data_IF_711694292732
#
_entry.id   IF_711694292732
#
_cell.length_a   1.000
_cell.length_b   1.000
_cell.length_c   1.000
_cell.angle_alpha   90.00
_cell.angle_beta   90.00
_cell.angle_gamma   90.00
#
_symmetry.space_group_name_H-M   'P 1'
#
loop_
_entity.id
_entity.type
_entity.pdbx_description
1 polymer ?
#
# COMPACT_ATOMS: atom_id res chain seq x y z
N UNK A 1 -13.13 -4.62 -30.37
CA UNK A 1 -12.09 -3.65 -29.63
C UNK A 1 -12.88 -2.71 -28.42
N UNK A 2 -13.73 -2.73 -28.33
CA UNK A 2 -15.18 -1.83 -27.13
C UNK A 2 -15.28 -2.11 -25.86
N UNK A 3 -14.99 -3.34 -25.15
CA UNK A 3 -15.48 -3.78 -23.95
C UNK A 3 -14.66 -2.46 -22.90
N UNK A 4 -13.22 -2.70 -22.80
CA UNK A 4 -12.32 -1.85 -21.96
C UNK A 4 -12.56 -0.38 -22.21
N UNK A 5 -12.71 0.36 -23.44
CA UNK A 5 -13.14 1.74 -23.84
C UNK A 5 -14.50 2.10 -22.90
N UNK A 6 -15.69 1.37 -22.94
CA UNK A 6 -16.64 1.14 -22.41
C UNK A 6 -16.47 1.53 -20.97
N UNK A 7 -15.61 1.07 -19.87
CA UNK A 7 -15.37 1.00 -18.71
C UNK A 7 -14.82 2.32 -18.25
N UNK A 8 -14.13 2.96 -19.19
CA UNK A 8 -13.52 3.94 -19.14
C UNK A 8 -14.19 5.21 -19.11
N UNK A 9 -15.08 4.69 -19.91
CA UNK A 9 -16.49 5.95 -20.39
C UNK A 9 -16.71 6.67 -19.26
N UNK A 10 -17.51 5.19 -17.92
CA UNK A 10 -18.26 5.76 -16.79
C UNK A 10 -16.90 6.64 -15.79
N UNK A 11 -15.95 6.51 -15.80
CA UNK A 11 -14.61 7.19 -15.23
C UNK A 11 -14.86 8.74 -15.43
N UNK A 12 -14.78 9.19 -16.91
CA UNK A 12 -14.89 10.46 -17.20
C UNK A 12 -16.64 11.37 -17.45
N UNK A 13 -17.65 10.31 -17.46
CA UNK A 13 -19.00 10.76 -17.85
C UNK A 13 -19.82 10.33 -16.62
N UNK A 14 -19.84 9.49 -15.57
CA UNK A 14 -20.80 9.15 -14.30
C UNK A 14 -20.70 10.04 -13.77
N UNK A 15 -21.76 10.49 -12.85
CA UNK A 15 -21.66 11.02 -11.29
C UNK A 15 -20.30 10.89 -10.50
N UNK A 16 -19.78 11.65 -10.11
CA UNK A 16 -18.62 11.46 -9.35
C UNK A 16 -19.15 10.18 -8.15
N UNK A 17 -19.99 10.66 -7.47
CA UNK A 17 -19.63 10.04 -6.28
C UNK A 17 -20.58 8.16 -6.45
N UNK A 18 -21.20 7.81 -7.55
CA UNK A 18 -21.74 6.33 -7.43
C UNK A 18 -20.08 6.01 -8.14
N UNK A 19 -19.59 6.49 -9.32
CA UNK A 19 -18.82 5.97 -10.10
C UNK A 19 -17.33 6.43 -9.08
N UNK A 20 -16.84 7.16 -7.48
CA UNK A 20 -15.41 7.35 -7.11
C UNK A 20 -16.40 5.04 -6.33
N UNK A 21 -17.51 5.02 -5.59
CA UNK A 21 -18.31 4.38 -5.14
C UNK A 21 -17.67 2.46 -5.35
N UNK A 22 -18.28 2.40 -6.51
CA UNK A 22 -18.59 1.60 -8.00
C UNK A 22 -16.90 0.98 -8.10
N UNK A 23 -16.29 1.95 -7.91
CA UNK A 23 -14.81 2.05 -8.28
C UNK A 23 -13.62 1.52 -7.11
N UNK A 24 -13.75 2.04 -6.06
CA UNK A 24 -13.48 1.89 -4.84
C UNK A 24 -13.69 0.41 -4.12
N UNK A 25 -14.95 0.32 -3.89
CA UNK A 25 -15.32 -0.99 -3.30
C UNK A 25 -14.71 -2.21 -3.76
N UNK A 26 -14.60 -2.62 -5.00
CA UNK A 26 -13.45 -3.71 -5.30
C UNK A 26 -12.22 -4.00 -4.03
N UNK A 27 -11.64 -2.11 -4.22
CA UNK A 27 -10.20 -2.03 -3.86
C UNK A 27 -10.44 -2.39 -1.95
N UNK A 28 -11.65 -1.36 -1.69
CA UNK A 28 -11.58 -1.93 -0.18
C UNK A 28 -11.98 -3.39 0.21
N UNK A 29 -12.29 -3.55 -0.76
CA UNK A 29 -12.55 -5.44 -0.29
C UNK A 29 -11.50 -6.01 -0.47
N UNK A 30 -10.45 -5.72 -1.57
CA UNK A 30 -9.02 -6.73 -1.71
C UNK A 30 -8.42 -5.94 -0.33
N UNK A 31 -8.39 -4.99 -0.10
CA UNK A 31 -7.60 -4.27 1.31
C UNK A 31 -7.95 -5.43 2.32
N UNK A 32 -8.84 -5.34 2.70
CA UNK A 32 -9.90 -6.38 3.86
C UNK A 32 -9.54 -7.35 3.43
N UNK A 33 -9.66 -7.91 2.61
CA UNK A 33 -9.36 -9.79 1.97
C UNK A 33 -7.74 -9.92 2.24
N UNK A 34 -6.81 -9.09 1.43
CA UNK A 34 -5.40 -9.28 2.13
C UNK A 34 -5.14 -8.86 3.74
N UNK A 35 -5.85 -8.15 4.62
CA UNK A 35 -5.50 -8.21 6.13
C UNK A 35 -6.08 -9.54 6.69
N UNK A 36 -7.14 -10.12 6.31
CA UNK A 36 -7.97 -11.02 6.80
C UNK A 36 -6.97 -12.43 6.54
N UNK A 37 -6.28 -12.33 5.04
CA UNK A 37 -5.76 -13.69 4.77
C UNK A 37 -4.10 -12.91 5.52
N UNK A 38 -3.55 -12.24 6.02
CA UNK A 38 -2.35 -12.01 6.76
C UNK A 38 -2.16 -12.72 8.53
N UNK A 39 -3.55 -12.75 8.63
CA UNK A 39 -4.03 -13.25 10.06
C UNK A 39 -4.02 -14.86 9.83
N UNK A 40 -4.60 -15.15 8.96
CA UNK A 40 -5.16 -16.88 8.93
C UNK A 40 -3.45 -17.19 8.34
N UNK A 41 -2.65 -16.73 7.46
CA UNK A 41 -1.35 -17.23 7.10
C UNK A 41 -0.75 -16.93 8.54
N UNK A 42 -0.15 -16.10 9.49
CA UNK A 42 -0.15 -15.53 10.81
C UNK A 42 -0.33 -17.24 11.64
N UNK A 43 -1.47 -17.49 11.75
CA UNK A 43 -1.91 -18.84 12.46
C UNK A 43 -1.31 -20.13 12.11
N UNK A 44 -1.49 -20.13 10.33
CA UNK A 44 -1.19 -21.31 10.09
C UNK A 44 0.22 -21.69 9.95
N UNK A 45 0.93 -20.19 10.44
CA UNK A 45 2.52 -20.62 10.60
C UNK A 45 2.90 -20.65 11.81
N UNK A 46 2.27 -19.90 12.89
CA UNK A 46 2.61 -20.26 14.23
C UNK A 46 1.94 -21.81 14.84
N UNK A 47 1.05 -22.34 14.22
CA UNK A 47 0.54 -23.31 14.53
C UNK A 47 1.13 -25.01 13.97
N UNK A 48 2.04 -24.64 13.14
CA UNK A 48 2.72 -25.57 12.56
C UNK A 48 3.94 -25.63 12.37
N UNK A 49 4.83 -24.53 12.59
CA UNK A 49 6.10 -24.35 12.03
C UNK A 49 7.15 -24.52 13.43
N UNK A 50 6.44 -23.94 14.81
CA UNK A 50 7.66 -24.43 15.99
C UNK A 50 8.10 -22.58 16.55
N UNK A 51 8.41 -22.65 17.58
CA UNK A 51 9.14 -21.16 17.67
C UNK A 51 10.34 -20.86 16.60
N UNK A 52 11.38 -21.67 16.47
CA UNK A 52 12.21 -21.37 16.00
C UNK A 52 12.15 -20.60 14.32
N UNK A 53 11.38 -21.54 13.40
CA UNK A 53 11.18 -20.66 12.12
C UNK A 53 10.60 -19.49 12.14
N UNK A 54 9.32 -19.18 13.27
CA UNK A 54 7.91 -18.42 13.40
C UNK A 54 9.28 -17.51 14.11
N UNK A 55 10.29 -17.49 14.83
CA UNK A 55 11.24 -16.15 15.03
C UNK A 55 12.18 -15.49 14.04
N UNK A 56 12.56 -16.40 12.87
CA UNK A 56 12.97 -16.14 11.70
C UNK A 56 11.94 -15.61 10.63
N UNK A 57 10.83 -15.78 10.51
CA UNK A 57 9.87 -14.90 9.52
C UNK A 57 9.46 -14.03 10.24
N UNK A 58 9.71 -13.63 11.40
CA UNK A 58 9.37 -12.42 12.23
C UNK A 58 10.74 -11.46 12.49
N UNK A 59 11.69 -11.74 12.07
CA UNK A 59 13.08 -11.12 12.19
C UNK A 59 13.19 -10.71 10.13
N UNK A 60 12.85 -11.73 9.89
CA UNK A 60 12.91 -11.34 8.22
C UNK A 60 11.81 -10.18 7.63
N UNK A 61 10.50 -10.39 8.26
CA UNK A 61 9.49 -9.95 8.06
C UNK A 61 9.94 -8.14 7.55
N UNK A 62 10.25 -7.42 8.62
CA UNK A 62 10.58 -6.19 8.22
C UNK A 62 11.52 -5.75 6.78
N UNK A 63 12.53 -6.51 6.85
CA UNK A 63 13.46 -6.63 5.26
C UNK A 63 12.63 -6.58 4.34
N UNK A 64 11.60 -7.42 3.78
CA UNK A 64 10.84 -8.06 2.66
C UNK A 64 9.61 -6.68 2.72
N UNK A 65 8.76 -6.48 4.08
CA UNK A 65 8.32 -5.31 4.23
C UNK A 65 8.90 -3.84 3.12
N UNK A 66 10.32 -3.54 3.37
CA UNK A 66 10.89 -2.45 2.99
C UNK A 66 10.81 -3.07 1.01
N UNK A 67 11.21 -3.81 0.91
CA UNK A 67 11.12 -4.42 -1.01
C UNK A 67 10.30 -4.24 -1.07
N UNK A 68 9.11 -4.90 -0.45
CA UNK A 68 7.94 -4.50 -1.04
C UNK A 68 7.00 -3.44 -1.23
N UNK A 69 7.59 -2.51 -0.28
CA UNK A 69 6.79 -0.96 -0.10
C UNK A 69 7.78 -0.31 -1.47
N UNK A 70 9.02 -0.27 -1.70
CA UNK A 70 9.57 0.01 -2.81
C UNK A 70 8.83 -0.40 -4.25
N UNK A 71 8.79 -1.74 -4.20
CA UNK A 71 7.70 -2.38 -5.67
C UNK A 71 7.02 -1.50 -5.64
N UNK A 72 5.80 -1.83 -4.88
CA UNK A 72 4.46 -1.61 -4.74
C UNK A 72 4.41 0.19 -5.22
N UNK A 73 5.29 0.99 -4.28
CA UNK A 73 5.18 2.18 -4.80
C UNK A 73 5.64 2.80 -5.88
N UNK A 74 6.23 2.33 -6.10
CA UNK A 74 6.57 2.27 -7.66
C UNK A 74 6.03 1.83 -8.88
N UNK A 75 5.01 0.82 -8.70
CA UNK A 75 4.16 0.47 -9.49
C UNK A 75 3.12 1.28 -9.37
N UNK A 76 2.53 2.55 -8.10
CA UNK A 76 1.56 2.85 -8.03
C UNK A 76 1.82 4.29 -8.69
N UNK A 77 3.24 4.72 -8.58
CA UNK A 77 3.83 5.91 -9.15
C UNK A 77 3.12 5.44 -10.86
N UNK A 78 3.88 4.55 -11.66
CA UNK A 78 3.55 4.27 -12.80
C UNK A 78 2.25 4.33 -13.29
N UNK A 79 1.30 3.75 -12.36
CA UNK A 79 -0.31 3.67 -12.82
C UNK A 79 -0.75 5.26 -12.26
N UNK A 80 -0.82 6.26 -12.16
CA UNK A 80 -0.89 7.48 -12.14
C UNK A 80 -0.66 7.80 -13.73
N UNK A 81 0.64 7.79 -13.95
CA UNK A 81 1.17 7.73 -15.31
C UNK A 81 0.27 7.00 -16.58
N UNK A 82 -0.04 6.12 -15.84
CA UNK A 82 -0.92 5.27 -17.42
C UNK A 82 -2.31 5.38 -17.39
N UNK A 83 -3.08 6.48 -16.21
CA UNK A 83 -4.10 6.73 -15.76
C UNK A 83 -3.97 7.94 -16.48
N UNK A 84 -2.99 9.25 -16.74
CA UNK A 84 -3.19 10.50 -17.48
C UNK A 84 -3.33 9.81 -18.77
N UNK A 85 -2.37 9.24 -19.06
CA UNK A 85 -2.54 8.43 -20.79
C UNK A 85 -3.83 8.16 -21.34
N UNK A 86 -4.34 7.30 -20.15
CA UNK A 86 -5.63 6.46 -20.84
C UNK A 86 -6.54 7.82 -20.74
N UNK A 87 -6.92 8.50 -19.81
CA UNK A 87 -7.64 9.78 -19.84
C UNK A 87 -6.98 10.74 -21.02
N UNK A 88 -6.08 10.78 -21.74
CA UNK A 88 -5.89 11.75 -22.78
C UNK A 88 -6.02 10.98 -23.82
N UNK A 89 -6.04 9.63 -23.85
CA UNK A 89 -6.50 8.68 -25.15
C UNK A 89 -5.22 8.29 -25.94
N UNK A 90 -3.87 8.46 -25.29
CA UNK A 90 -2.82 8.69 -26.04
C UNK A 90 -2.37 7.24 -25.77
N UNK A 91 -2.71 6.21 -26.73
CA UNK A 91 -2.14 5.16 -26.55
C UNK A 91 -0.84 4.82 -27.47
N UNK A 92 -0.60 5.42 -28.28
CA UNK A 92 0.76 5.55 -28.62
C UNK A 92 2.17 5.63 -27.21
N UNK A 93 1.85 6.55 -26.87
CA UNK A 93 2.66 6.87 -25.77
C UNK A 93 2.34 6.19 -24.83
N UNK A 94 1.27 5.62 -24.35
CA UNK A 94 0.76 4.46 -23.30
C UNK A 94 1.75 2.99 -23.52
N UNK A 95 1.45 2.78 -24.73
CA UNK A 95 2.86 1.60 -24.70
C UNK A 95 3.99 1.73 -25.32
N UNK A 96 4.60 2.98 -25.65
CA UNK A 96 6.10 3.17 -25.14
C UNK A 96 6.03 3.14 -23.86
N UNK A 97 5.62 3.92 -22.89
CA UNK A 97 5.47 3.97 -21.44
C UNK A 97 5.59 2.69 -20.74
N UNK A 98 4.56 1.71 -21.22
CA UNK A 98 4.01 0.33 -20.83
C UNK A 98 5.54 -0.38 -20.86
N UNK A 99 6.00 -0.53 -22.24
CA UNK A 99 7.01 -1.06 -22.12
C UNK A 99 8.25 -0.52 -21.72
N UNK A 100 8.59 0.82 -21.77
CA UNK A 100 9.87 1.23 -20.76
C UNK A 100 9.82 0.86 -19.74
N UNK A 101 8.45 1.01 -19.07
CA UNK A 101 7.87 0.81 -17.52
C UNK A 101 8.26 -0.56 -16.85
N UNK A 102 8.17 -1.84 -17.74
CA UNK A 102 7.95 -3.10 -17.40
C UNK A 102 9.67 -3.59 -17.79
N UNK A 103 10.24 -2.75 -18.33
CA UNK A 103 11.56 -3.54 -18.78
C UNK A 103 12.48 -3.00 -17.92
N UNK A 104 12.62 -1.25 -17.53
CA UNK A 104 13.19 -0.90 -16.24
C UNK A 104 13.21 -1.28 -15.11
N UNK A 105 11.80 -1.42 -14.82
CA UNK A 105 10.78 -1.82 -13.22
C UNK A 105 11.52 -3.19 -13.07
N UNK A 106 10.97 -4.25 -14.20
CA UNK A 106 11.79 -5.22 -14.05
C UNK A 106 13.20 -5.48 -13.78
N UNK A 107 13.98 -4.90 -14.06
CA UNK A 107 15.56 -4.70 -14.68
C UNK A 107 15.82 -4.45 -12.80
N UNK A 108 14.98 -3.25 -12.50
CA UNK A 108 15.42 -2.74 -11.25
C UNK A 108 14.89 -3.52 -10.01
N UNK A 109 13.73 -4.37 -10.27
CA UNK A 109 13.52 -5.11 -8.78
C UNK A 109 14.20 -6.51 -9.23
N UNK A 110 14.93 -6.58 -10.58
CA UNK A 110 15.95 -7.45 -10.46
C UNK A 110 17.11 -7.22 -9.47
N UNK A 111 17.68 -5.86 -9.72
CA UNK A 111 18.70 -5.84 -9.09
C UNK A 111 18.54 -5.80 -7.17
N UNK A 112 17.29 -5.13 -6.60
CA UNK A 112 16.62 -5.09 -5.70
C UNK A 112 16.67 -6.92 -5.00
N UNK A 113 16.19 -7.46 -5.71
CA UNK A 113 16.20 -9.22 -5.36
C UNK A 113 18.01 -9.94 -4.90
N UNK A 114 18.65 -9.19 -6.20
CA UNK A 114 19.75 -9.88 -6.15
C UNK A 114 20.68 -9.47 -4.79
N UNK A 115 20.91 -8.13 -4.78
CA UNK A 115 21.31 -7.48 -3.57
C UNK A 115 20.76 -7.89 -2.35
N UNK A 116 19.29 -8.01 -2.17
CA UNK A 116 18.51 -8.69 -0.71
C UNK A 116 19.36 -10.23 -0.59
N UNK A 117 19.19 -10.68 -2.09
CA UNK A 117 19.71 -12.05 -1.53
C UNK A 117 21.13 -12.24 -1.22
N UNK A 118 21.72 -11.17 -1.59
CA UNK A 118 24.05 -11.26 -0.96
C UNK A 118 23.39 -10.84 0.69
N UNK A 119 22.51 -9.56 0.70
CA UNK A 119 22.71 -9.21 1.96
C UNK A 119 21.68 -9.39 3.11
N UNK A 120 21.31 -10.56 2.92
CA UNK A 120 20.06 -11.45 3.90
C UNK A 120 21.08 -11.85 4.96
N UNK A 121 22.30 -12.41 4.97
CA UNK A 121 22.79 -12.99 6.10
C UNK A 121 23.55 -11.36 6.47
N UNK A 122 23.96 -10.77 5.88
CA UNK A 122 24.72 -9.93 6.82
C UNK A 122 23.63 -8.48 7.26
N UNK A 123 22.41 -8.44 7.01
CA UNK A 123 21.42 -7.47 7.77
C UNK A 123 20.83 -8.20 8.43
N UNK A 124 20.91 -9.67 8.84
CA UNK A 124 20.09 -10.43 9.97
C UNK A 124 21.01 -10.26 10.89
N UNK A 125 22.59 -10.37 10.81
CA UNK A 125 23.48 -10.22 11.69
C UNK A 125 23.67 -8.82 12.53
N UNK A 126 23.54 -7.99 11.06
CA UNK A 126 23.41 -6.54 11.67
C UNK A 126 22.31 -6.01 12.78
N UNK A 127 21.11 -7.10 12.52
CA UNK A 127 20.10 -6.32 13.61
C UNK A 127 20.48 -7.37 14.84
N UNK A 128 21.76 -8.11 14.79
CA UNK A 128 21.88 -9.22 16.32
C UNK A 128 20.98 -9.83 16.41
N UNK A 129 20.67 -10.66 15.17
CA UNK A 129 19.98 -11.88 15.07
C UNK A 129 20.58 -13.00 15.69
N UNK A 130 20.19 -14.60 16.77
CA UNK A 130 20.84 -15.16 16.92
C UNK A 130 20.93 -16.18 15.69
N UNK A 131 22.07 -16.68 15.51
CA UNK A 131 22.80 -17.63 14.80
C UNK A 131 21.79 -18.92 13.94
N UNK A 132 21.02 -19.90 15.31
CA UNK A 132 20.24 -20.60 14.42
C UNK A 132 18.78 -19.55 13.96
N UNK A 133 18.40 -18.79 14.45
CA UNK A 133 17.06 -17.85 14.26
C UNK A 133 18.06 -17.15 12.40
N UNK A 134 19.07 -16.66 12.42
CA UNK A 134 19.43 -16.16 11.37
C UNK A 134 19.48 -17.10 10.14
N UNK A 135 19.91 -18.39 10.44
CA UNK A 135 19.84 -19.78 9.32
C UNK A 135 18.65 -19.25 8.64
N UNK A 136 17.54 -19.88 9.60
CA UNK A 136 16.25 -19.82 9.19
C UNK A 136 15.89 -18.48 8.17
N UNK A 137 15.62 -17.39 9.15
CA UNK A 137 15.29 -16.40 8.58
C UNK A 137 16.47 -16.15 6.69
N UNK A 138 17.61 -16.09 6.99
CA UNK A 138 18.18 -16.08 5.89
C UNK A 138 17.70 -16.88 4.61
N UNK A 139 17.35 -18.53 4.63
CA UNK A 139 16.14 -19.02 3.96
C UNK A 139 15.05 -18.50 2.95
N UNK A 140 14.21 -18.23 4.02
CA UNK A 140 13.04 -17.33 3.95
C UNK A 140 13.39 -16.56 3.24
N UNK A 141 14.18 -15.48 3.37
CA UNK A 141 14.56 -13.83 2.90
C UNK A 141 15.25 -14.60 1.17
N UNK A 142 15.84 -15.29 0.96
CA UNK A 142 16.02 -15.74 -0.51
C UNK A 142 15.59 -16.05 -1.14
N UNK A 143 14.42 -16.77 -0.38
CA UNK A 143 13.25 -17.53 -1.50
C UNK A 143 12.18 -16.09 -1.94
N UNK A 144 12.08 -15.48 -0.54
CA UNK A 144 11.26 -14.63 -1.14
C UNK A 144 11.59 -13.45 -2.04
N UNK A 145 12.98 -12.65 -1.92
CA UNK A 145 13.80 -11.94 -3.01
C UNK A 145 13.61 -12.79 -4.07
N UNK A 146 14.00 -14.16 -4.63
CA UNK A 146 14.06 -14.70 -5.58
C UNK A 146 12.44 -14.77 -6.51
N UNK A 147 11.46 -15.13 -5.47
CA UNK A 147 10.28 -14.15 -5.65
C UNK A 147 9.79 -12.90 -6.07
N UNK A 148 10.61 -12.43 -5.71
CA UNK A 148 9.94 -10.43 -5.69
C UNK A 148 9.60 -9.84 -7.30
N UNK A 149 10.44 -10.68 -8.30
CA UNK A 149 9.73 -10.32 -9.49
C UNK A 149 8.46 -10.57 -10.40
N UNK A 150 7.87 -11.45 -9.75
CA UNK A 150 6.19 -11.93 -9.88
C UNK A 150 5.65 -11.31 -8.36
N UNK A 151 5.93 -10.71 -7.72
CA UNK A 151 5.42 -9.45 -6.76
C UNK A 151 5.45 -8.73 -7.75
N UNK A 152 6.65 -7.70 -8.65
CA UNK A 152 6.34 -6.38 -9.52
C UNK A 152 5.26 -6.78 -10.53
N UNK A 153 5.90 -8.23 -11.19
CA UNK A 153 4.46 -8.07 -12.35
C UNK A 153 3.36 -8.18 -12.16
N UNK A 154 2.93 -9.20 -10.68
CA UNK A 154 1.38 -8.88 -10.69
C UNK A 154 0.75 -7.15 -9.98
N UNK A 155 1.64 -6.30 -8.95
CA UNK A 155 1.55 -5.40 -9.08
C UNK A 155 1.37 -4.18 -9.86
N UNK A 156 2.26 -4.29 -10.97
CA UNK A 156 2.50 -3.65 -12.22
C UNK A 156 1.42 -3.56 -13.06
N UNK A 157 0.85 -5.16 -13.27
CA UNK A 157 -0.80 -5.26 -14.28
C UNK A 157 -1.80 -4.50 -13.43
N UNK A 158 -1.35 -5.21 -12.16
CA UNK A 158 -3.10 -4.99 -11.34
C UNK A 158 -3.20 -3.01 -11.36
N UNK A 159 -1.88 -2.34 -11.25
CA UNK A 159 -1.75 -1.10 -11.23
C UNK A 159 -2.29 -0.87 -12.49
N UNK A 160 -1.86 -1.26 -13.48
CA UNK A 160 -2.05 -0.80 -15.07
C UNK A 160 -3.91 -1.07 -15.34
N UNK A 161 -4.38 -2.41 -15.25
CA UNK A 161 -6.12 -2.46 -15.04
C UNK A 161 -6.35 -1.69 -14.49
N UNK A 162 -6.09 -1.12 -13.14
CA UNK A 162 -6.95 -0.42 -12.33
C UNK A 162 -6.36 1.08 -12.88
N UNK A 163 -5.32 1.63 -13.69
CA UNK A 163 -5.22 2.88 -14.22
C UNK A 163 -6.19 2.98 -15.41
N UNK A 164 -6.85 1.80 -16.51
CA UNK A 164 -7.63 1.20 -17.25
C UNK A 164 -9.27 1.42 -17.17
N UNK A 165 -9.12 1.82 -15.82
CA UNK A 165 -10.57 1.56 -15.15
C UNK A 165 -11.17 0.13 -14.57
N UNK A 166 -9.95 -1.01 -14.66
CA UNK A 166 -10.85 -2.06 -14.04
C UNK A 166 -10.25 -2.29 -12.82
N UNK A 167 -11.05 -1.66 -11.98
CA UNK A 167 -10.60 -1.99 -10.58
C UNK A 167 -11.01 -3.86 -9.94
N UNK A 168 -12.27 -4.46 -10.38
CA UNK A 168 -12.69 -5.58 -10.36
C UNK A 168 -11.77 -7.31 -10.66
N UNK A 169 -11.35 -7.14 -11.53
CA UNK A 169 -10.22 -8.54 -12.09
C UNK A 169 -9.25 -8.00 -11.23
N UNK A 170 -8.14 -6.99 -10.70
CA UNK A 170 -7.01 -7.08 -9.46
C UNK A 170 -7.82 -7.91 -8.46
N UNK A 171 -9.37 -7.47 -8.31
CA UNK A 171 -9.77 -8.07 -6.86
C UNK A 171 -9.89 -9.51 -6.88
N UNK A 172 -10.83 -9.68 -7.77
CA UNK A 172 -11.12 -11.25 -8.16
C UNK A 172 -10.05 -11.88 -8.12
N UNK A 173 -8.48 -11.57 -9.06
CA UNK A 173 -7.22 -12.48 -8.91
C UNK A 173 -6.53 -12.58 -7.40
N UNK A 174 -6.96 -11.24 -6.42
CA UNK A 174 -6.12 -11.18 -5.57
C UNK A 174 -7.26 -12.55 -4.44
N UNK A 175 -8.00 -12.32 -4.62
CA UNK A 175 -9.46 -13.14 -3.81
C UNK A 175 -8.72 -14.69 -3.83
N UNK A 176 -8.78 -15.25 -5.68
CA UNK A 176 -8.32 -16.67 -5.70
C UNK A 176 -6.87 -16.70 -5.14
N UNK A 177 -5.97 -15.73 -5.04
CA UNK A 177 -4.55 -16.04 -4.98
C UNK A 177 -4.37 -16.10 -3.38
N UNK A 178 -5.13 -15.27 -2.69
CA UNK A 178 -5.30 -15.30 -0.89
C UNK A 178 -5.67 -16.70 -0.66
N UNK A 179 -7.04 -17.14 -1.24
CA UNK A 179 -7.63 -18.32 -1.25
C UNK A 179 -6.58 -19.79 -1.27
N UNK A 180 -6.12 -19.42 -2.41
CA UNK A 180 -5.37 -20.48 -3.11
C UNK A 180 -3.55 -20.62 -2.28
N UNK A 181 -3.27 -19.73 -1.64
CA UNK A 181 -2.03 -19.47 -0.58
C UNK A 181 -2.14 -20.39 0.65
N UNK A 182 -3.25 -19.86 1.60
CA UNK A 182 -3.82 -20.56 2.91
C UNK A 182 -3.69 -22.39 2.59
N UNK A 183 -4.22 -22.45 1.26
CA UNK A 183 -4.53 -23.66 0.71
C UNK A 183 -3.17 -24.65 0.49
N UNK A 184 -2.25 -23.70 0.31
CA UNK A 184 -0.79 -24.40 -0.27
C UNK A 184 0.32 -24.08 0.72
N UNK A 185 -0.09 -22.81 2.24
CA UNK A 185 0.51 -22.87 3.55
C UNK A 185 0.13 -24.33 4.33
N UNK A 186 -1.38 -24.99 4.22
CA UNK A 186 -1.43 -25.79 4.60
C UNK A 186 -1.08 -27.12 4.64
N UNK A 187 -0.85 -27.00 2.67
CA UNK A 187 -0.18 -28.32 2.16
C UNK A 187 1.38 -28.44 2.46
N UNK A 188 2.25 -27.53 2.37
CA UNK A 188 3.38 -27.50 2.48
C UNK A 188 3.82 -27.16 4.15
N UNK A 189 3.23 -26.63 4.96
CA UNK A 189 3.95 -26.39 6.48
C UNK A 189 2.99 -27.38 6.81
N UNK A 190 1.82 -28.09 7.03
CA UNK A 190 1.19 -28.71 7.93
C UNK A 190 1.32 -30.04 7.15
N UNK A 191 0.82 -30.59 6.16
CA UNK A 191 1.15 -31.73 5.53
C UNK A 191 2.76 -32.41 5.28
N UNK A 192 2.95 -31.67 4.23
CA UNK A 192 4.77 -31.69 3.86
C UNK A 192 5.89 -31.44 4.56
N UNK A 193 5.12 -30.67 5.65
CA UNK A 193 6.11 -30.52 7.18
C UNK A 193 7.86 -29.96 5.90
N UNK A 194 7.50 -28.68 5.15
CA UNK A 194 8.48 -28.12 4.21
C UNK A 194 9.42 -27.20 5.15
N UNK A 195 8.52 -26.84 6.25
CA UNK A 195 8.66 -25.69 7.70
C UNK A 195 8.88 -24.12 6.84
N UNK A 196 9.49 -23.62 7.33
CA UNK A 196 9.88 -22.16 6.43
C UNK A 196 10.45 -22.27 4.91
N UNK A 197 10.23 -22.71 4.32
CA UNK A 197 10.63 -23.18 2.74
C UNK A 197 9.13 -23.22 2.19
N UNK A 198 8.40 -23.97 2.76
CA UNK A 198 7.03 -24.42 2.55
C UNK A 198 6.11 -22.56 2.42
N UNK A 199 6.57 -21.84 3.17
CA UNK A 199 5.86 -20.72 3.74
C UNK A 199 6.42 -19.67 2.61
N UNK A 200 7.55 -19.54 2.41
CA UNK A 200 8.23 -18.75 0.88
C UNK A 200 7.58 -19.67 -0.10
N UNK A 201 7.82 -20.85 -0.35
CA UNK A 201 7.01 -21.22 -1.90
C UNK A 201 5.86 -21.21 -2.13
N UNK A 202 5.18 -21.29 -1.04
CA UNK A 202 3.62 -20.98 -1.32
C UNK A 202 3.28 -19.37 -1.68
N UNK A 203 4.14 -18.59 -0.96
CA UNK A 203 3.48 -17.10 -1.42
C UNK A 203 4.21 -16.83 -2.59
N UNK A 204 5.78 -17.17 -3.25
CA UNK A 204 5.96 -16.82 -4.33
C UNK A 204 5.54 -17.25 -5.48
N UNK A 205 4.62 -19.26 -5.30
CA UNK A 205 3.73 -19.79 -6.51
C UNK A 205 2.70 -19.15 -6.74
N UNK A 206 2.10 -18.21 -5.66
CA UNK A 206 0.60 -17.30 -5.58
C UNK A 206 1.08 -16.16 -6.02
N UNK A 207 2.20 -15.69 -5.58
CA UNK A 207 2.60 -14.33 -6.88
C UNK A 207 2.55 -14.59 -8.26
N UNK A 208 3.38 -15.98 -8.43
CA UNK A 208 3.62 -16.19 -9.74
C UNK A 208 2.23 -16.66 -10.52
N UNK A 209 1.15 -17.23 -9.84
CA UNK A 209 -0.16 -17.42 -10.47
C UNK A 209 -0.49 -16.19 -10.76
N UNK A 210 -0.75 -15.21 -9.36
CA UNK A 210 -1.49 -13.77 -9.91
C UNK A 210 -1.04 -13.19 -11.12
N UNK A 211 0.40 -13.06 -10.78
CA UNK A 211 1.02 -12.17 -12.02
C UNK A 211 0.97 -12.97 -13.42
N UNK A 212 0.82 -13.95 -13.61
CA UNK A 212 0.19 -15.03 -14.60
C UNK A 212 -0.65 -14.55 -15.31
N UNK A 213 -1.84 -14.79 -14.35
CA UNK A 213 -3.08 -14.99 -14.56
C UNK A 213 -3.35 -13.34 -15.00
N UNK A 214 -2.54 -11.79 -14.15
CA UNK A 214 -3.08 -10.84 -14.51
C UNK A 214 -2.48 -10.06 -15.84
N UNK A 215 -1.20 -11.09 -16.15
CA UNK A 215 -0.69 -10.57 -17.59
C UNK A 215 -1.66 -11.19 -19.04
N UNK A 216 -2.26 -12.73 -18.67
CA UNK A 216 -3.30 -13.31 -19.49
C UNK A 216 -4.35 -12.28 -19.69
N UNK A 217 -5.06 -11.82 -18.58
CA UNK A 217 -6.28 -11.18 -19.06
C UNK A 217 -6.15 -9.75 -19.70
N UNK A 218 -4.85 -9.32 -19.21
CA UNK A 218 -3.90 -8.10 -19.83
C UNK A 218 -3.98 -7.94 -21.62
N UNK A 219 -3.73 -8.97 -21.76
CA UNK A 219 -3.02 -9.59 -23.28
C UNK A 219 -4.60 -9.86 -23.73
N UNK A 220 -5.40 -10.61 -23.45
CA UNK A 220 -6.54 -10.87 -23.86
C UNK A 220 -7.57 -9.85 -23.61
N UNK A 221 -8.02 -9.39 -23.09
CA UNK A 221 -9.05 -8.23 -22.74
C UNK A 221 -8.65 -6.55 -23.03
N UNK A 222 -7.38 -6.43 -22.31
CA UNK A 222 -7.03 -4.91 -22.28
C UNK A 222 -5.95 -4.75 -23.74
N UNK A 223 -6.42 -3.86 -25.00
CA UNK A 223 -5.53 -3.96 -26.01
C UNK A 223 -4.32 -3.29 -25.80
N UNK A 224 -5.03 -2.01 -24.83
CA UNK A 224 -3.82 -0.77 -24.51
C UNK A 224 -2.72 -1.29 -24.00
N UNK A 225 -2.98 -1.86 -23.04
CA UNK A 225 -1.67 -3.39 -22.33
C UNK A 225 -1.01 -3.76 -23.04
N UNK A 226 -1.29 -4.20 -24.03
CA UNK A 226 -1.11 -5.27 -24.87
C UNK A 226 0.48 -4.80 -25.56
N UNK A 227 1.27 -5.63 -25.60
CA UNK A 227 3.09 -5.27 -25.98
C UNK A 227 2.88 -6.37 -27.30
N UNK A 228 3.23 -5.79 -28.48
CA UNK A 228 4.45 -6.91 -29.34
C UNK A 228 5.46 -6.48 -29.09
N UNK A 229 6.67 -8.05 -28.76
CA UNK A 229 7.23 -8.04 -29.44
C UNK A 229 8.69 -6.94 -29.48
N UNK A 230 8.06 -6.41 -31.02
CA UNK A 230 8.50 -5.24 -31.73
C UNK A 230 8.97 -3.75 -30.98
N UNK A 231 7.63 -3.68 -30.07
CA UNK A 231 7.40 -2.89 -29.27
C UNK A 231 8.20 -2.67 -27.60
N UNK A 232 8.63 -3.73 -27.33
CA UNK A 232 9.29 -3.97 -25.99
C UNK A 232 11.33 -3.06 -26.66
N UNK A 233 10.63 -1.98 -26.25
CA UNK A 233 12.32 -1.37 -26.37
C UNK A 233 12.24 -0.26 -25.16
N UNK A 234 12.99 0.06 -24.24
CA UNK A 234 13.33 1.26 -23.77
C UNK A 234 13.46 2.03 -24.08
N UNK A 235 12.92 3.03 -24.24
CA UNK A 235 13.20 4.74 -24.32
C UNK A 235 12.94 5.54 -23.33
N UNK A 236 14.41 6.29 -23.59
CA UNK A 236 15.56 7.12 -22.62
C UNK A 236 14.59 8.32 -21.90
N UNK A 237 14.36 8.55 -22.96
CA UNK A 237 13.51 9.90 -22.33
C UNK A 237 11.99 9.65 -21.88
N UNK A 238 11.34 8.66 -21.78
CA UNK A 238 10.00 8.33 -21.20
C UNK A 238 10.54 7.47 -19.90
N UNK A 239 11.61 6.63 -19.88
CA UNK A 239 12.09 6.06 -18.66
C UNK A 239 12.53 7.45 -17.42
N UNK A 240 12.94 8.43 -18.50
CA UNK A 240 13.06 9.85 -17.00
C UNK A 240 12.05 10.09 -16.45
N UNK A 241 11.11 10.04 -17.12
CA UNK A 241 9.06 10.43 -16.49
C UNK A 241 8.68 9.29 -15.91
N UNK A 242 8.95 8.09 -15.98
CA UNK A 242 8.67 6.63 -15.11
C UNK A 242 9.08 6.46 -14.27
N UNK A 243 10.91 6.73 -14.60
CA UNK A 243 11.65 7.30 -12.61
C UNK A 243 11.25 7.90 -12.02
N UNK A 244 10.66 9.22 -12.41
CA UNK A 244 10.73 10.16 -11.74
C UNK A 244 8.80 10.29 -10.76
N UNK A 245 8.07 9.55 -11.74
CA UNK A 245 6.96 9.28 -10.77
C UNK A 245 7.39 7.70 -9.89
N UNK A 246 7.86 6.52 -10.33
CA UNK A 246 7.58 5.36 -9.91
C UNK A 246 8.67 5.71 -8.12
N UNK A 247 10.02 6.52 -8.63
CA UNK A 247 10.81 6.84 -7.12
C UNK A 247 10.48 7.61 -6.26
N UNK A 248 9.46 8.56 -6.37
CA UNK A 248 8.88 9.38 -5.64
C UNK A 248 8.19 8.42 -4.74
N UNK A 249 6.94 7.83 -5.71
CA UNK A 249 6.19 6.94 -4.87
C UNK A 249 6.84 5.74 -4.14
N UNK A 250 8.15 5.08 -4.41
CA UNK A 250 8.23 4.00 -3.82
C UNK A 250 9.28 4.47 -2.71
N UNK A 251 9.82 5.55 -2.94
CA UNK A 251 10.33 6.20 -1.54
C UNK A 251 9.49 6.67 -0.44
N UNK A 252 8.45 7.16 -0.79
CA UNK A 252 7.20 7.64 0.40
C UNK A 252 6.88 6.58 1.16
N UNK A 253 6.47 5.26 0.03
CA UNK A 253 6.47 4.07 0.91
C UNK A 253 7.31 3.28 1.78
N UNK A 254 8.34 3.49 1.61
CA UNK A 254 9.53 3.01 1.97
C UNK A 254 9.83 3.97 3.71
N UNK A 255 9.77 5.05 3.51
CA UNK A 255 10.10 5.99 4.57
C UNK A 255 8.90 5.77 5.36
N UNK A 256 7.51 5.36 5.13
CA UNK A 256 6.05 5.26 6.19
C UNK A 256 6.63 3.81 6.52
N UNK A 257 6.85 2.83 5.87
CA UNK A 257 7.29 1.54 6.15
C UNK A 257 8.58 1.98 7.38
N UNK A 258 9.92 2.44 6.70
CA UNK A 258 10.94 1.91 8.14
C UNK A 258 10.64 3.56 9.43
N UNK A 259 9.89 4.48 9.26
CA UNK A 259 8.94 5.37 10.40
C UNK A 259 8.40 4.06 11.11
N UNK A 260 7.88 3.09 10.84
CA UNK A 260 6.96 2.59 11.64
C UNK A 260 7.57 1.85 12.57
N UNK A 261 9.00 0.99 12.05
CA UNK A 261 10.04 0.22 12.61
C UNK A 261 10.70 1.19 13.55
N UNK A 262 11.07 2.25 12.94
CA UNK A 262 11.43 2.83 14.37
C UNK A 262 11.25 3.33 15.88
N UNK A 263 9.88 3.61 15.38
CA UNK A 263 8.71 3.85 16.57
C UNK A 263 8.27 2.75 17.23
N UNK A 264 8.53 1.09 16.60
CA UNK A 264 8.27 0.18 16.84
C UNK A 264 9.59 -0.45 18.16
N UNK A 265 10.51 -0.10 17.76
CA UNK A 265 11.52 -0.36 18.35
C UNK A 265 11.59 0.35 19.66
N UNK A 266 11.08 1.77 19.51
CA UNK A 266 11.00 2.44 20.85
C UNK A 266 9.87 2.21 21.91
N UNK A 267 9.32 1.27 21.65
CA UNK A 267 8.63 0.69 22.66
C UNK A 267 8.70 -0.38 23.67
N UNK A 268 10.20 -1.35 23.33
CA UNK A 268 10.70 -2.21 24.07
C UNK A 268 10.34 -1.90 25.98
N UNK A 269 10.78 -0.96 25.74
CA UNK A 269 11.20 -0.64 27.37
C UNK A 269 9.87 -0.31 27.89
N UNK A 270 8.92 -0.15 27.34
CA UNK A 270 7.23 -0.13 28.07
C UNK A 270 6.53 -1.53 28.76
N UNK A 271 7.33 -2.64 28.72
CA UNK A 271 6.88 -3.85 28.88
C UNK A 271 6.06 -4.75 28.19
N UNK A 272 5.29 -5.68 27.81
CA UNK A 272 5.76 -6.66 26.95
C UNK A 272 4.00 -6.92 26.89
N UNK A 273 2.93 -6.29 27.68
CA UNK A 273 1.54 -6.27 27.39
C UNK A 273 1.30 -4.82 27.12
N UNK A 274 2.36 -3.69 27.36
CA UNK A 274 1.92 -2.47 26.73
C UNK A 274 2.32 -2.52 25.14
N UNK A 275 3.37 -3.12 24.79
CA UNK A 275 3.73 -3.64 23.12
C UNK A 275 2.91 -4.08 22.59
N UNK A 276 2.50 -5.60 23.41
CA UNK A 276 1.26 -6.09 22.57
C UNK A 276 -0.24 -5.69 22.51
N UNK A 277 -0.35 -4.63 23.34
CA UNK A 277 -1.71 -3.77 23.41
C UNK A 277 -1.57 -2.75 21.86
N UNK A 278 -0.46 -2.24 22.13
CA UNK A 278 -0.39 -1.12 20.98
C UNK A 278 -0.30 -2.17 19.14
N UNK A 279 0.30 -3.16 19.42
CA UNK A 279 0.16 -3.58 17.95
C UNK A 279 -0.85 -4.71 17.85
N UNK A 280 -1.91 -4.53 18.85
CA UNK A 280 -3.23 -5.38 18.44
C UNK A 280 -4.15 -4.01 18.09
N UNK A 281 -3.50 -3.14 18.40
CA UNK A 281 -4.35 -1.58 18.16
C UNK A 281 -3.96 -1.12 16.50
N UNK A 282 -2.57 -1.07 16.39
CA UNK A 282 -2.01 -0.98 15.01
C UNK A 282 -2.60 -1.80 14.46
N UNK A 283 -3.16 -3.29 14.76
CA UNK A 283 -3.97 -4.14 13.15
C UNK A 283 -5.43 -3.63 12.99
N UNK A 284 -6.35 -3.20 14.50
CA UNK A 284 -7.40 -2.26 13.98
C UNK A 284 -6.91 -0.98 13.01
N UNK A 285 -5.89 -0.42 13.63
CA UNK A 285 -5.61 0.89 12.65
C UNK A 285 -5.60 0.44 11.35
N UNK A 286 -4.51 -0.85 10.58
CA UNK A 286 -4.59 -0.93 9.46
C UNK A 286 -6.05 -1.58 8.81
N UNK A 287 -7.43 -2.45 9.48
CA UNK A 287 -8.35 -2.76 9.12
C UNK A 287 -9.08 -1.03 8.22
N UNK A 288 -9.14 -0.12 9.80
CA UNK A 288 -9.53 1.49 9.20
C UNK A 288 -9.17 1.85 8.19
N UNK A 289 -8.03 1.29 8.09
CA UNK A 289 -6.68 2.56 6.81
C UNK A 289 -7.38 1.74 5.66
N UNK A 290 -7.91 0.22 5.66
CA UNK A 290 -8.57 -0.28 4.10
C UNK A 290 -9.15 0.51 3.36
N UNK A 291 -10.36 0.77 4.06
CA UNK A 291 -11.65 1.95 3.51
C UNK A 291 -11.00 3.15 2.68
N UNK A 292 -9.96 4.48 3.91
CA UNK A 292 -9.19 5.30 3.38
C UNK A 292 -8.29 5.11 1.96
N UNK A 293 -7.84 4.10 1.94
CA UNK A 293 -6.79 3.37 1.39
C UNK A 293 -7.37 3.40 -0.29
N UNK A 294 -8.27 2.45 -0.08
CA UNK A 294 -9.45 2.11 -1.26
C UNK A 294 -10.22 3.20 -1.29
N UNK A 295 -10.87 4.11 -1.08
CA UNK A 295 -11.34 5.39 -1.55
C UNK A 295 -10.05 6.39 -2.51
N UNK A 296 -9.12 6.95 -1.68
CA UNK A 296 -7.91 7.41 -2.10
C UNK A 296 -7.58 7.00 -3.70
N UNK A 297 -7.39 5.44 -3.27
CA UNK A 297 -6.77 4.66 -4.54
C UNK A 297 -7.68 4.94 -5.65
N UNK A 298 -8.98 4.72 -5.77
CA UNK A 298 -9.93 5.08 -6.83
C UNK A 298 -10.12 6.61 -6.94
N UNK A 299 -10.08 7.24 -6.26
CA UNK A 299 -9.69 8.78 -6.55
C UNK A 299 -8.45 9.23 -7.11
N UNK A 300 -7.46 8.82 -7.20
CA UNK A 300 -6.15 8.70 -7.83
C UNK A 300 -6.25 8.91 -9.33
N UNK A 301 -6.83 7.33 -9.57
CA UNK A 301 -7.65 7.07 -11.06
C UNK A 301 -8.24 7.99 -11.54
N UNK A 302 -9.35 8.10 -10.72
CA UNK A 302 -10.69 8.88 -11.61
C UNK A 302 -9.75 10.40 -11.82
N UNK A 303 -8.87 11.09 -10.98
CA UNK A 303 -8.21 12.09 -11.34
C UNK A 303 -7.25 12.13 -11.92
N UNK A 304 -6.33 11.09 -12.22
CA UNK A 304 -5.60 11.34 -13.18
C UNK A 304 -6.30 10.84 -14.65
N UNK A 305 -7.02 10.52 -15.28
CA UNK A 305 -8.30 10.14 -16.19
C UNK A 305 -8.85 11.37 -16.04
N UNK A 306 -9.11 11.79 -16.02
CA UNK A 306 -9.96 13.27 -16.31
C UNK A 306 -8.85 14.33 -16.06
N UNK A 307 -8.05 14.39 -15.50
CA UNK A 307 -6.73 15.57 -16.05
C UNK A 307 -6.51 15.21 -17.17
N UNK A 308 -6.01 14.17 -17.58
CA UNK A 308 -5.74 13.72 -19.18
C UNK A 308 -6.18 14.07 -19.75
N UNK A 309 -7.88 13.69 -19.76
CA UNK A 309 -8.77 14.37 -20.36
C UNK A 309 -9.23 15.54 -20.70
N UNK A 310 -8.27 16.30 -19.49
CA UNK A 310 -8.68 18.01 -19.70
C UNK A 310 -9.98 18.63 -18.73
N UNK A 311 -10.45 17.90 -18.16
CA UNK A 311 -11.83 18.16 -17.78
C UNK A 311 -11.11 18.48 -16.45
N UNK A 312 -10.84 19.52 -16.27
CA UNK A 312 -10.47 20.15 -14.83
C UNK A 312 -11.52 20.44 -13.69
N UNK A 313 -12.52 20.34 -14.16
CA UNK A 313 -13.75 20.57 -12.92
C UNK A 313 -14.67 19.26 -12.70
N UNK A 314 -14.30 18.43 -13.09
CA UNK A 314 -14.34 17.01 -12.72
C UNK A 314 -13.34 16.23 -11.50
N UNK A 315 -12.12 17.16 -12.06
CA UNK A 315 -10.84 16.40 -11.00
C UNK A 315 -11.42 17.00 -9.47
N UNK A 316 -11.85 18.83 -9.82
CA UNK A 316 -12.26 19.54 -8.71
C UNK A 316 -13.55 18.76 -7.91
N UNK A 317 -14.60 17.85 -9.06
CA UNK A 317 -15.96 17.24 -8.10
C UNK A 317 -15.62 15.90 -7.15
N UNK A 318 -14.34 15.08 -8.07
CA UNK A 318 -13.82 14.02 -7.66
C UNK A 318 -13.54 14.33 -6.24
N UNK A 319 -12.46 15.45 -5.96
CA UNK A 319 -11.57 15.46 -4.94
C UNK A 319 -12.96 16.07 -3.98
N UNK A 320 -13.69 17.02 -4.10
CA UNK A 320 -14.87 17.28 -2.81
C UNK A 320 -15.30 15.87 -2.59
N UNK A 321 -16.17 15.58 -3.47
CA UNK A 321 -16.92 14.08 -3.23
C UNK A 321 -15.84 13.10 -2.51
N UNK A 322 -14.57 13.11 -2.52
CA UNK A 322 -13.69 12.16 -1.94
C UNK A 322 -13.47 12.81 -0.38
N UNK A 323 -13.79 13.72 -0.23
CA UNK A 323 -13.22 14.37 1.19
C UNK A 323 -14.64 14.22 1.76
N UNK A 324 -15.20 14.93 1.36
CA UNK A 324 -16.76 14.17 2.45
C UNK A 324 -16.95 12.96 2.55
N UNK A 325 -16.90 11.72 1.28
CA UNK A 325 -16.94 10.40 1.62
C UNK A 325 -16.10 10.20 3.25
N UNK A 326 -14.89 10.69 3.04
CA UNK A 326 -13.47 10.30 3.92
C UNK A 326 -13.82 10.85 5.52
N UNK A 327 -14.36 11.86 5.57
CA UNK A 327 -15.09 12.52 6.56
C UNK A 327 -16.10 11.44 6.98
N UNK A 328 -17.23 11.33 6.50
CA UNK A 328 -18.22 10.83 6.68
C UNK A 328 -17.72 9.05 7.24
N UNK A 329 -16.50 8.67 6.50
CA UNK A 329 -16.10 7.34 7.34
C UNK A 329 -15.50 7.48 8.26
N UNK A 330 -14.52 8.57 8.72
CA UNK A 330 -14.09 8.27 10.01
C UNK A 330 -15.08 8.68 11.00
N UNK A 331 -15.96 9.64 11.01
CA UNK A 331 -17.00 9.84 11.43
C UNK A 331 -18.17 8.83 12.03
N UNK A 332 -18.11 7.55 11.40
CA UNK A 332 -18.86 6.79 12.12
C UNK A 332 -17.49 5.39 12.22
N UNK A 333 -16.63 5.55 11.48
CA UNK A 333 -15.60 4.41 12.20
C UNK A 333 -14.95 4.76 13.63
N UNK A 334 -14.45 6.22 13.38
CA UNK A 334 -14.39 7.15 14.84
C UNK A 334 -14.75 6.87 15.96
N UNK A 335 -16.11 7.27 15.23
CA UNK A 335 -16.88 7.00 16.84
C UNK A 335 -17.40 5.73 17.31
N UNK A 336 -17.56 4.49 15.92
CA UNK A 336 -17.06 3.22 16.87
C UNK A 336 -15.84 3.28 17.49
N UNK A 337 -14.49 3.49 17.16
CA UNK A 337 -13.61 3.28 18.32
C UNK A 337 -13.74 4.37 19.62
N UNK A 338 -14.24 5.77 19.22
CA UNK A 338 -14.52 6.10 20.80
C UNK A 338 -15.46 4.90 21.61
N UNK A 339 -16.38 4.73 21.49
CA UNK A 339 -17.23 4.33 22.24
C UNK A 339 -17.02 2.64 22.99
N UNK A 340 -16.63 2.14 21.56
CA UNK A 340 -16.11 0.49 21.87
C UNK A 340 -14.85 0.16 22.00
N UNK A 341 -13.73 1.05 22.66
CA UNK A 341 -11.87 0.67 22.30
C UNK A 341 -11.81 -1.13 22.78
N UNK A 342 -12.15 -1.12 24.08
CA UNK A 342 -12.12 -2.04 24.80
C UNK A 342 -12.69 -3.53 23.81
N UNK A 343 -13.99 -3.50 23.76
CA UNK A 343 -14.13 -4.47 22.84
C UNK A 343 -14.14 -4.93 21.75
N UNK A 344 -13.18 -3.75 20.94
CA UNK A 344 -12.53 -3.79 19.96
C UNK A 344 -11.79 -4.43 19.90
N UNK A 345 -10.62 -4.11 20.61
CA UNK A 345 -9.08 -4.94 21.21
C UNK A 345 -9.37 -5.63 22.04
N UNK A 346 -10.62 -6.33 22.64
CA UNK A 346 -10.99 -7.80 22.96
C UNK A 346 -11.08 -8.60 22.26
N UNK A 347 -11.66 -8.62 21.11
CA UNK A 347 -11.43 -8.98 19.61
C UNK A 347 -10.07 -10.14 19.45
N UNK A 348 -8.83 -9.48 20.41
CA UNK A 348 -7.37 -9.57 19.75
C UNK A 348 -6.80 -10.29 20.85
N UNK A 349 -7.35 -10.47 22.45
CA UNK A 349 -7.04 -10.07 22.66
C UNK A 349 -7.49 -10.71 24.35
N UNK A 350 -7.29 -11.84 25.12
CA UNK A 350 -8.45 -12.18 26.67
C UNK A 350 -7.47 -11.67 27.38
N UNK A 351 -6.20 -11.08 27.80
CA UNK A 351 -5.57 -10.84 28.55
C UNK A 351 -6.01 -9.18 28.80
N UNK A 352 -6.51 -9.02 30.02
CA UNK A 352 -7.20 -7.82 30.37
C UNK A 352 -5.41 -6.48 30.25
N UNK A 353 -4.65 -6.74 30.93
CA UNK A 353 -3.94 -5.72 30.60
C UNK A 353 -3.16 -5.08 29.28
N UNK A 354 -3.43 -6.40 28.28
CA UNK A 354 -3.37 -5.53 26.70
C UNK A 354 -4.17 -5.16 26.40
N UNK A 355 -5.83 -5.16 26.83
CA UNK A 355 -6.84 -4.93 26.34
C UNK A 355 -6.85 -3.35 26.73
N UNK A 356 -6.79 -2.98 28.13
CA UNK A 356 -6.45 -1.88 28.68
C UNK A 356 -5.50 -0.75 28.11
N UNK A 357 -4.27 -0.98 27.84
CA UNK A 357 -3.41 -0.50 26.84
C UNK A 357 -3.59 -0.42 25.88
N UNK A 358 -4.14 -1.39 24.78
CA UNK A 358 -4.48 -1.06 23.42
C UNK A 358 -5.95 -0.19 23.61
N UNK A 359 -7.02 -0.48 24.60
CA UNK A 359 -8.04 0.26 24.25
C UNK A 359 -7.88 2.11 24.53
N UNK A 360 -6.48 1.82 25.31
CA UNK A 360 -6.10 3.30 25.64
C UNK A 360 -5.59 4.04 24.38
N UNK A 361 -4.85 3.76 24.21
CA UNK A 361 -4.33 3.73 22.16
C UNK A 361 -5.42 4.03 21.32
N UNK A 362 -6.28 2.93 21.27
CA UNK A 362 -7.12 3.07 19.79
C UNK A 362 -8.90 4.26 20.22
N UNK A 363 -8.64 4.28 21.74
CA UNK A 363 -10.04 5.32 22.59
C UNK A 363 -9.15 7.00 21.99
N UNK A 364 -7.52 6.94 22.49
CA UNK A 364 -7.39 8.10 22.23
C UNK A 364 -7.50 8.34 20.71
N UNK A 365 -6.89 7.72 19.56
CA UNK A 365 -6.45 7.76 18.26
C UNK A 365 -7.85 8.25 18.04
N UNK A 366 -9.04 7.67 18.15
CA UNK A 366 -10.09 7.57 17.72
C UNK A 366 -11.11 8.55 16.72
N UNK A 367 -10.45 9.62 17.27
CA UNK A 367 -10.53 11.03 16.66
C UNK A 367 -9.55 11.94 15.94
N UNK A 368 -8.11 11.25 16.17
CA UNK A 368 -7.21 12.06 15.97
C UNK A 368 -6.89 11.22 14.14
N UNK A 369 -7.49 9.88 14.10
CA UNK A 369 -7.52 9.12 12.53
C UNK A 369 -8.43 10.37 11.98
N UNK A 370 -8.76 11.69 11.95
CA UNK A 370 -9.49 12.59 11.03
C UNK A 370 -8.64 12.76 10.26
N UNK A 371 -6.96 13.32 11.05
CA UNK A 371 -6.04 13.90 10.03
C UNK A 371 -5.13 12.63 9.31
N UNK A 372 -5.67 11.32 9.78
CA UNK A 372 -4.75 10.35 8.74
C UNK A 372 -6.03 10.22 7.77
N UNK A 373 -6.77 10.62 7.32
CA UNK A 373 -7.94 10.06 6.49
C UNK A 373 -7.77 11.45 5.61
N UNK A 374 -7.91 12.68 6.34
CA UNK A 374 -7.94 13.56 5.54
C UNK A 374 -6.71 13.55 4.55
N UNK A 375 -5.65 13.08 5.29
CA UNK A 375 -3.82 13.09 4.67
C UNK A 375 -3.98 12.16 3.87
N UNK A 376 -4.54 11.38 3.32
CA UNK A 376 -5.26 10.50 3.04
C UNK A 376 -5.63 10.61 1.54
N UNK A 377 -6.71 11.10 1.59
CA UNK A 377 -7.35 12.07 0.31
C UNK A 377 -6.67 13.00 0.16
N UNK A 378 -5.83 14.18 0.58
CA UNK A 378 -4.83 15.32 0.11
C UNK A 378 -3.85 15.11 -0.64
N UNK A 379 -3.28 13.34 -0.01
CA UNK A 379 -2.34 12.83 -0.67
C UNK A 379 -2.94 12.21 -2.04
N UNK A 380 -3.83 11.33 -1.68
CA UNK A 380 -4.17 10.86 -3.34
C UNK A 380 -4.72 12.06 -4.39
N UNK A 381 -5.08 12.95 -4.01
CA UNK A 381 -5.33 14.19 -4.29
C UNK A 381 -4.06 14.73 -5.38
N UNK A 382 -3.14 15.05 -4.63
CA UNK A 382 -1.68 15.27 -5.49
C UNK A 382 -0.83 14.06 -6.19
N UNK A 383 -1.26 12.95 -5.75
CA UNK A 383 -0.80 11.72 -6.83
C UNK A 383 -1.56 11.67 -8.00
N UNK A 384 -2.91 12.09 -7.63
CA UNK A 384 -3.62 12.14 -9.24
C UNK A 384 -3.16 13.33 -10.48
N UNK A 385 -3.07 14.19 -9.53
CA UNK A 385 -2.41 15.37 -10.15
C UNK A 385 -0.60 15.05 -10.52
N UNK A 386 -0.24 14.06 -10.80
CA UNK A 386 1.26 14.03 -10.97
C UNK A 386 2.43 14.50 -9.92
N UNK A 387 1.62 14.89 -9.21
CA UNK A 387 2.65 15.49 -8.03
C UNK A 387 3.36 15.03 -6.89
N UNK A 388 4.07 13.49 -7.39
CA UNK A 388 4.20 12.83 -6.27
C UNK A 388 5.51 13.48 -5.68
N UNK A 389 6.58 14.09 -6.19
CA UNK A 389 7.31 14.71 -5.01
C UNK A 389 7.10 15.63 -3.81
N UNK A 390 5.65 16.42 -4.10
CA UNK A 390 5.55 16.71 -2.89
C UNK A 390 4.89 16.04 -1.78
N UNK A 391 4.14 15.07 -2.67
CA UNK A 391 3.45 13.92 -1.36
C UNK A 391 4.97 13.10 -0.73
N UNK A 392 5.55 12.93 -1.73
CA UNK A 392 7.31 12.57 -0.92
C UNK A 392 7.70 13.11 -0.01
N UNK A 393 7.48 14.45 0.04
CA UNK A 393 8.59 15.20 1.03
C UNK A 393 7.93 16.10 2.15
N UNK A 394 6.39 15.70 1.73
CA UNK A 394 5.45 15.62 3.32
C UNK A 394 5.42 14.65 4.09
N UNK A 395 5.51 13.45 3.57
CA UNK A 395 5.38 11.93 3.88
C UNK A 395 6.74 12.23 4.76
N UNK A 396 8.28 12.55 4.50
CA UNK A 396 9.56 12.64 4.65
C UNK A 396 9.19 13.05 5.79
N UNK A 397 8.73 14.79 6.09
CA UNK A 397 8.93 15.84 7.24
C UNK A 397 7.96 15.12 8.38
N UNK A 398 6.63 14.47 7.81
CA UNK A 398 5.50 13.98 8.64
C UNK A 398 6.34 12.66 9.56
N UNK A 399 6.99 11.79 8.95
CA UNK A 399 7.98 10.09 9.22
C UNK A 399 8.56 10.92 10.39
N UNK A 400 9.53 12.11 9.85
CA UNK A 400 10.91 12.29 10.78
C UNK A 400 9.93 13.49 12.22
N UNK A 401 9.74 14.32 11.92
CA UNK A 401 8.87 14.78 13.14
C UNK A 401 8.08 13.77 14.23
N UNK A 402 7.36 12.56 13.53
CA UNK A 402 7.01 11.19 14.59
C UNK A 402 8.14 10.93 14.91
N UNK A 403 9.24 10.59 14.11
CA UNK A 403 10.03 9.33 15.07
C UNK A 403 11.05 10.28 16.00
N UNK A 404 10.80 11.49 16.03
CA UNK A 404 11.74 12.20 16.56
C UNK A 404 10.76 12.66 17.98
N UNK A 405 9.81 13.15 18.10
CA UNK A 405 8.67 13.48 18.75
C UNK A 405 8.59 11.98 20.00
N UNK A 406 8.72 10.97 19.44
CA UNK A 406 8.58 9.54 19.98
C UNK A 406 9.40 9.57 20.74
N UNK A 407 10.99 9.59 20.44
CA UNK A 407 12.03 9.48 21.09
C UNK A 407 12.17 10.33 22.18
N UNK A 408 11.45 11.76 22.24
CA UNK A 408 11.44 12.64 23.54
C UNK A 408 10.27 12.17 24.23
N UNK A 409 8.74 11.70 23.64
CA UNK A 409 7.88 11.75 24.69
C UNK A 409 7.23 10.47 24.67
N UNK A 410 8.02 9.20 24.71
CA UNK A 410 7.69 8.01 24.45
C UNK A 410 8.21 7.73 26.21
N UNK A 411 9.76 8.13 26.35
CA UNK A 411 10.08 7.88 27.87
C UNK A 411 9.22 8.93 29.01
N UNK A 412 8.23 9.48 28.48
CA UNK A 412 7.59 10.73 29.76
C UNK A 412 6.14 10.24 29.78
N UNK A 413 5.82 10.31 28.78
CA UNK A 413 4.69 9.48 28.70
C UNK A 413 3.61 8.50 28.24
N UNK A 414 5.03 7.32 27.93
CA UNK A 414 4.52 6.35 27.50
C UNK A 414 3.25 5.85 26.53
N UNK A 415 2.63 5.62 26.27
CA UNK A 415 1.26 5.26 25.08
C UNK A 415 1.09 6.79 24.70
N UNK A 416 0.40 7.53 25.47
CA UNK A 416 0.23 8.75 25.33
C UNK A 416 1.59 9.93 24.67
N UNK A 417 2.60 9.37 25.10
CA UNK A 417 3.52 9.92 24.01
C UNK A 417 3.39 9.54 22.46
N UNK A 418 3.42 8.21 21.88
CA UNK A 418 3.12 7.82 20.80
C UNK A 418 1.76 8.34 20.02
N UNK A 419 0.41 8.41 21.08
CA UNK A 419 -0.06 9.22 20.27
C UNK A 419 -0.06 10.64 20.00
N UNK A 420 0.50 11.20 20.35
CA UNK A 420 1.09 12.63 20.43
C UNK A 420 2.06 13.01 18.96
N UNK A 421 2.95 11.74 19.18
CA UNK A 421 3.95 12.29 18.08
C UNK A 421 3.08 11.40 16.62
N UNK A 422 2.43 10.47 16.83
CA UNK A 422 1.87 10.45 15.45
C UNK A 422 0.49 11.15 15.02
N UNK A 423 -0.23 11.80 15.94
CA UNK A 423 -1.31 12.67 15.15
C UNK A 423 -0.39 14.01 15.10
N UNK A 424 0.73 14.14 15.43
CA UNK A 424 1.44 15.71 15.24
C UNK A 424 2.10 15.26 13.88
N UNK A 425 2.65 14.45 13.34
CA UNK A 425 2.97 13.93 11.91
C UNK A 425 1.72 14.12 10.62
N UNK A 426 0.37 13.34 11.65
CA UNK A 426 -0.59 13.75 10.94
C UNK A 426 -1.20 14.96 10.55
N UNK A 427 -0.89 15.70 11.66
CA UNK A 427 -1.41 17.24 11.55
C UNK A 427 -0.52 18.48 10.58
N UNK A 428 0.71 17.77 10.46
CA UNK A 428 1.73 18.63 9.66
C UNK A 428 1.54 18.20 8.39
N UNK A 429 1.42 17.28 7.98
CA UNK A 429 1.32 16.74 6.86
C UNK A 429 -0.26 17.65 5.64
N UNK A 430 -1.32 17.35 7.14
CA UNK A 430 -2.27 18.55 6.25
C UNK A 430 -1.75 19.63 6.36
N UNK A 431 -1.26 20.15 7.57
CA UNK A 431 -1.33 21.16 7.49
C UNK A 431 -0.64 22.36 6.10
N UNK A 432 0.62 21.18 5.50
CA UNK A 432 1.59 21.12 4.67
C UNK A 432 0.90 21.25 3.46
N UNK A 433 0.34 20.06 2.75
CA UNK A 433 -0.61 19.62 2.00
C UNK A 433 -1.73 20.17 1.63
N UNK A 434 -2.54 20.39 2.65
CA UNK A 434 -3.92 21.26 2.73
C UNK A 434 -4.01 22.30 2.50
N UNK A 435 -3.51 23.42 3.13
CA UNK A 435 -2.65 24.57 2.44
C UNK A 435 -2.88 24.39 0.54
N UNK A 436 -1.59 23.96 0.26
CA UNK A 436 -1.87 24.05 -1.20
C UNK A 436 -2.62 23.45 -2.20
N UNK A 437 -3.40 22.28 -1.45
CA UNK A 437 -4.87 21.55 -2.37
C UNK A 437 -5.85 22.63 -2.15
N UNK A 438 -6.09 23.35 -1.42
CA UNK A 438 -7.31 24.38 -1.56
C UNK A 438 -6.69 25.94 -2.42
N UNK A 439 -5.51 25.87 -3.27
CA UNK A 439 -5.02 26.92 -3.44
C UNK A 439 -4.92 25.91 -5.16
N UNK A 440 -4.55 24.69 -4.91
CA UNK A 440 -4.61 24.07 -6.73
C UNK A 440 -5.82 23.49 -6.77
N UNK A 441 -6.96 23.32 -6.07
CA UNK A 441 -8.27 23.25 -6.20
C UNK A 441 -8.72 24.09 -6.82
N UNK A 442 -8.33 25.83 -6.37
CA UNK A 442 -9.07 26.81 -6.86
C UNK A 442 -8.40 27.46 -8.48
N UNK A 443 -7.01 26.68 -8.57
CA UNK A 443 -6.61 27.48 -9.89
C UNK A 443 -7.22 26.34 -10.80
N UNK A 444 -7.43 25.21 -10.46
CA UNK A 444 -8.30 24.59 -11.48
C UNK A 444 -9.50 24.71 -12.50
N UNK A 445 -9.80 25.95 -11.82
CA UNK A 445 -11.01 26.48 -11.84
C UNK A 445 -11.32 27.85 -12.62
N UNK A 446 -10.04 28.56 -11.94
CA UNK A 446 -9.75 29.90 -12.76
C UNK A 446 -9.35 29.99 -14.28
N UNK A 447 -8.30 28.81 -14.94
CA UNK A 447 -8.04 29.13 -16.44
C UNK A 447 -9.47 28.71 -17.22
N UNK A 448 -10.40 28.14 -16.72
CA UNK A 448 -11.36 27.97 -17.39
C UNK A 448 -12.51 29.40 -17.97
N UNK A 449 -11.82 30.58 -16.99
CA UNK A 449 -12.91 31.80 -17.39
C UNK A 449 -11.99 32.40 -18.63
N UNK A 450 -10.72 32.11 -18.60
CA UNK A 450 -9.69 32.60 -19.84
C UNK A 450 -10.19 32.33 -21.20
N UNK A 451 -10.49 31.10 -21.10
CA UNK A 451 -10.79 29.98 -22.84
C UNK A 451 -12.16 30.75 -22.61
#
# INVERSE_FOLDING_TARGET
>A
MYRAARKSDALLTGAPLPTLFYFALPIILGNIFQQLYSIVDAIVVGKFLGDLPLAGISVAAPIVDVANALVIGGTIGIGVLCAQMCGAEDWMRLRCMNATALLGGAALTLVIAAVGIVCSVPLLRAQGTEEAVCREAAVYLQLVFAGLICCFLYNYYASMLRSCGNSRTPFVILLVSSTLHALLDVLFVGVLAWGIRGVACSTVLCQTFSAAWCILYAERRCPPLTLKRSELRFERRMGGMVLSYAWAAALQQAVVCIGRLLVQGMLTPLGTNTVTGYNMSLRIEQFLFCFSQGVSAAMVVCLSQNLGHGDRVRVRRFYRVSVCVEAALIAVLGTVCFLFPSQIVGLFSDNGEVIAAGARYTGTMAYLYLFAYMGEVIQGFFRGLGRLRLTMVASLLQVVLRVVLSYFLIPVWGMYGICVAVASGWVLLVLIEGSYSVRTARALTMEKREE
#
